data_IF_693220449330
#
_entry.id   IF_693220449330
#
_cell.length_a   1.000
_cell.length_b   1.000
_cell.length_c   1.000
_cell.angle_alpha   90.00
_cell.angle_beta   90.00
_cell.angle_gamma   90.00
#
_symmetry.space_group_name_H-M   'P 1'
#
loop_
_entity.id
_entity.type
_entity.pdbx_description
1 polymer ?
#
# COMPACT_ATOMS: atom_id res chain seq x y z
N UNK A 1 -17.96 62.26 -40.35
CA UNK A 1 -16.58 60.90 -41.66
C UNK A 1 -16.34 59.67 -40.79
N UNK A 2 -16.61 58.74 -41.03
CA UNK A 2 -15.19 57.56 -40.98
C UNK A 2 -15.06 57.42 -39.48
N UNK A 3 -15.17 55.57 -39.23
CA UNK A 3 -15.40 54.35 -39.51
C UNK A 3 -15.61 53.32 -38.64
N UNK A 4 -16.55 52.77 -38.88
CA UNK A 4 -16.04 51.35 -37.72
C UNK A 4 -15.15 50.47 -38.96
N UNK A 5 -13.99 49.94 -38.20
CA UNK A 5 -13.28 49.14 -39.00
C UNK A 5 -12.44 48.23 -37.40
N UNK A 6 -12.69 46.72 -37.62
CA UNK A 6 -11.78 45.57 -37.16
C UNK A 6 -11.07 45.93 -35.87
N UNK A 7 -11.94 45.27 -35.09
CA UNK A 7 -11.21 44.28 -33.81
C UNK A 7 -9.98 43.02 -34.72
N UNK A 8 -9.06 42.67 -34.27
CA UNK A 8 -7.82 41.73 -34.91
C UNK A 8 -8.30 40.93 -33.44
N UNK A 9 -8.43 40.00 -33.38
CA UNK A 9 -8.32 38.77 -32.60
C UNK A 9 -6.58 38.34 -32.86
N UNK A 10 -5.39 38.86 -32.34
CA UNK A 10 -3.94 38.57 -32.17
C UNK A 10 -4.10 37.08 -31.61
N UNK A 11 -4.46 36.05 -32.42
CA UNK A 11 -4.46 34.10 -32.30
C UNK A 11 -2.89 34.58 -31.93
N UNK A 12 -1.55 34.25 -31.13
CA UNK A 12 -0.49 34.05 -30.84
C UNK A 12 -1.20 32.35 -31.11
N UNK A 13 -0.43 32.28 -32.04
CA UNK A 13 0.16 30.84 -32.82
C UNK A 13 0.98 30.13 -31.96
N UNK A 14 0.76 29.49 -30.96
CA UNK A 14 1.80 29.12 -29.73
C UNK A 14 2.88 28.46 -30.56
N UNK A 15 4.14 28.63 -30.61
CA UNK A 15 4.88 27.63 -31.08
C UNK A 15 5.11 25.97 -30.86
N UNK A 16 4.86 25.38 -31.88
CA UNK A 16 5.02 23.49 -31.29
C UNK A 16 5.79 23.34 -30.98
N UNK A 17 6.03 23.24 -29.76
CA UNK A 17 6.79 21.97 -28.84
C UNK A 17 6.84 20.70 -29.65
N UNK A 18 8.58 20.36 -29.88
CA UNK A 18 8.13 18.95 -30.51
C UNK A 18 9.29 18.40 -29.33
N UNK A 19 8.63 18.13 -28.61
CA UNK A 19 9.49 17.85 -27.34
C UNK A 19 8.95 16.53 -26.41
N UNK A 20 9.67 15.40 -26.08
CA UNK A 20 9.51 14.99 -25.06
C UNK A 20 10.44 14.57 -23.80
N UNK A 21 9.71 15.07 -22.67
CA UNK A 21 10.94 14.86 -21.74
C UNK A 21 10.11 13.86 -20.80
N UNK A 22 11.44 13.63 -20.31
CA UNK A 22 11.02 11.86 -19.76
C UNK A 22 11.90 12.40 -17.95
N UNK A 23 11.13 12.03 -17.30
CA UNK A 23 11.92 11.85 -15.71
C UNK A 23 11.25 10.66 -14.81
N UNK A 24 12.04 9.93 -14.42
CA UNK A 24 11.87 8.90 -13.61
C UNK A 24 12.89 8.77 -12.10
N UNK A 25 12.16 8.56 -10.81
CA UNK A 25 12.63 8.22 -9.95
C UNK A 25 12.26 7.09 -9.06
N UNK A 26 13.56 6.59 -8.61
CA UNK A 26 13.42 5.06 -8.50
C UNK A 26 14.26 5.08 -7.40
N UNK A 27 13.37 4.53 -5.96
CA UNK A 27 14.40 3.94 -5.13
C UNK A 27 14.86 2.68 -5.33
N UNK A 28 15.97 2.18 -4.07
CA UNK A 28 16.25 0.68 -3.84
C UNK A 28 15.82 -0.25 -3.75
N UNK A 29 14.29 -0.20 -4.11
CA UNK A 29 13.17 -1.55 -4.08
C UNK A 29 12.84 -1.73 -5.39
N UNK A 30 13.12 -0.57 -6.33
CA UNK A 30 12.96 -0.55 -7.68
C UNK A 30 11.66 -0.28 -7.79
N UNK A 31 10.87 0.33 -6.81
CA UNK A 31 9.68 1.36 -6.59
C UNK A 31 10.12 2.32 -8.07
N UNK A 32 9.33 2.67 -8.57
CA UNK A 32 9.35 4.36 -9.41
C UNK A 32 8.24 4.73 -9.83
N UNK A 33 8.52 6.08 -9.68
CA UNK A 33 7.76 7.07 -10.01
C UNK A 33 8.23 8.07 -11.58
N UNK A 34 7.84 8.02 -12.10
CA UNK A 34 8.19 7.90 -13.96
C UNK A 34 6.68 9.04 -14.65
N UNK A 35 7.52 10.01 -15.55
CA UNK A 35 6.72 10.78 -16.24
C UNK A 35 6.80 10.86 -17.97
N UNK A 36 6.30 11.41 -18.41
CA UNK A 36 6.55 11.48 -19.93
C UNK A 36 5.87 12.09 -21.03
N UNK A 37 5.94 13.68 -20.75
CA UNK A 37 5.32 14.69 -21.19
C UNK A 37 6.01 14.62 -22.69
N UNK A 38 4.64 14.62 -24.25
CA UNK A 38 4.98 14.87 -25.32
C UNK A 38 4.55 16.80 -25.27
N UNK A 39 4.90 17.31 -25.90
CA UNK A 39 5.02 19.15 -26.32
C UNK A 39 4.13 19.74 -25.18
N UNK A 40 5.09 19.38 -24.16
CA UNK A 40 3.97 19.81 -22.60
C UNK A 40 3.24 19.59 -21.90
N UNK A 41 2.82 18.15 -22.51
CA UNK A 41 1.05 17.31 -22.57
C UNK A 41 1.81 16.08 -21.88
N UNK A 42 1.19 15.59 -20.20
CA UNK A 42 1.16 14.35 -20.05
C UNK A 42 0.73 13.14 -20.45
N UNK A 43 1.52 12.54 -21.13
CA UNK A 43 1.17 11.07 -22.07
C UNK A 43 1.16 10.09 -21.49
N UNK A 44 2.20 9.55 -21.39
CA UNK A 44 2.94 8.31 -20.67
C UNK A 44 3.67 8.72 -19.45
N UNK A 45 3.67 7.51 -18.94
CA UNK A 45 3.90 8.13 -17.13
C UNK A 45 4.20 6.61 -16.36
N UNK A 46 4.51 6.44 -15.02
CA UNK A 46 4.45 5.53 -14.30
C UNK A 46 4.52 5.41 -12.97
N UNK A 47 4.36 4.82 -11.77
CA UNK A 47 3.87 5.12 -10.18
C UNK A 47 3.84 3.62 -9.45
N UNK A 48 5.08 2.71 -9.35
CA UNK A 48 4.85 1.23 -8.89
C UNK A 48 6.40 0.69 -9.11
N UNK A 49 6.01 -0.29 -9.16
CA UNK A 49 7.15 -1.55 -9.40
C UNK A 49 7.33 -1.83 -10.80
N UNK A 50 8.40 -2.19 -11.27
CA UNK A 50 8.40 -3.02 -13.05
C UNK A 50 8.63 -4.04 -12.94
N UNK A 51 8.28 -4.74 -14.03
CA UNK A 51 8.49 -6.42 -14.19
C UNK A 51 10.13 -6.48 -13.81
N UNK A 52 10.44 -7.71 -14.39
CA UNK A 52 12.05 -8.08 -14.44
C UNK A 52 12.71 -7.60 -15.50
N UNK A 53 12.04 -7.13 -16.57
CA UNK A 53 12.97 -6.14 -17.13
C UNK A 53 12.87 -4.41 -17.37
N UNK A 54 12.07 -4.07 -16.53
CA UNK A 54 11.63 -2.51 -16.58
C UNK A 54 10.31 -2.34 -16.55
N UNK A 55 9.95 -1.10 -16.70
CA UNK A 55 8.65 -0.72 -16.53
C UNK A 55 8.00 -0.36 -17.45
N UNK A 56 6.50 -0.68 -17.64
CA UNK A 56 5.61 -0.03 -18.41
C UNK A 56 5.27 0.89 -18.22
N UNK A 57 4.93 2.05 -18.98
CA UNK A 57 4.25 3.35 -18.62
C UNK A 57 2.75 3.36 -19.24
N UNK A 58 1.45 4.24 -18.24
CA UNK A 58 0.63 4.11 -18.26
C UNK A 58 0.32 5.25 -19.81
N UNK A 59 -0.25 5.12 -21.20
CA UNK A 59 -0.14 6.03 -22.27
C UNK A 59 -1.70 6.58 -22.59
N UNK A 60 -1.96 7.74 -22.89
CA UNK A 60 -3.09 7.76 -23.56
C UNK A 60 -3.00 6.71 -24.91
N UNK A 61 -4.58 7.18 -25.91
CA UNK A 61 -4.93 5.84 -26.59
C UNK A 61 -4.06 6.45 -27.67
N UNK A 62 -2.91 5.61 -28.13
CA UNK A 62 -2.56 6.25 -29.32
C UNK A 62 -0.83 6.32 -29.00
N UNK A 63 -0.37 6.22 -27.81
CA UNK A 63 1.18 6.30 -27.23
C UNK A 63 1.30 5.25 -26.28
N UNK A 64 2.69 4.55 -26.41
CA UNK A 64 2.89 3.92 -25.42
C UNK A 64 4.42 4.36 -25.35
N UNK A 65 4.80 3.58 -23.76
CA UNK A 65 6.16 3.91 -23.69
C UNK A 65 6.93 2.74 -22.45
N UNK A 66 7.75 2.39 -22.82
CA UNK A 66 8.66 1.67 -21.88
C UNK A 66 10.15 1.70 -21.45
N UNK A 67 10.82 1.62 -19.64
CA UNK A 67 12.09 1.98 -19.57
C UNK A 67 12.76 0.69 -18.73
N UNK A 68 14.03 0.36 -19.88
CA UNK A 68 14.84 -0.99 -19.42
C UNK A 68 15.44 -0.81 -18.43
N UNK A 69 15.30 -1.53 -17.83
CA UNK A 69 16.43 -1.51 -16.11
C UNK A 69 18.02 -2.02 -16.21
N UNK A 70 18.18 -2.13 -17.57
CA UNK A 70 19.96 -2.57 -17.87
C UNK A 70 20.68 -1.42 -18.51
N UNK A 71 20.31 -0.67 -18.84
CA UNK A 71 20.73 0.48 -19.98
C UNK A 71 20.32 1.74 -19.70
N UNK A 72 19.28 1.81 -19.32
CA UNK A 72 18.20 3.19 -18.68
C UNK A 72 18.00 3.76 -20.19
N UNK A 73 17.67 2.84 -21.35
CA UNK A 73 16.82 3.16 -22.02
C UNK A 73 15.58 3.28 -22.37
N UNK A 74 14.33 4.28 -22.63
CA UNK A 74 13.57 4.30 -23.15
C UNK A 74 13.21 3.83 -24.43
N UNK A 75 11.96 3.02 -24.39
CA UNK A 75 11.68 2.92 -26.44
C UNK A 75 9.69 3.76 -26.26
N UNK A 76 9.62 4.85 -27.11
CA UNK A 76 8.58 5.57 -27.54
C UNK A 76 7.91 5.23 -28.35
N UNK A 77 6.67 5.48 -27.81
CA UNK A 77 5.74 5.68 -29.59
C UNK A 77 4.24 6.63 -29.35
N UNK A 78 4.41 7.34 -30.35
CA UNK A 78 3.63 8.28 -30.59
C UNK A 78 2.46 8.27 -31.48
N UNK A 79 1.28 9.04 -32.01
CA UNK A 79 1.18 9.28 -33.29
C UNK A 79 1.69 9.59 -34.04
N UNK A 80 3.12 10.45 -34.01
CA UNK A 80 3.42 11.13 -35.10
C UNK A 80 4.81 10.50 -35.26
N UNK A 81 5.27 9.43 -34.50
CA UNK A 81 6.48 8.27 -34.56
C UNK A 81 7.16 7.39 -33.53
N UNK A 82 8.46 7.01 -33.46
CA UNK A 82 8.56 5.98 -32.40
C UNK A 82 10.03 6.51 -32.36
N UNK A 83 10.88 6.06 -31.39
CA UNK A 83 11.63 6.64 -30.66
C UNK A 83 12.68 5.36 -29.70
N UNK A 84 13.84 5.43 -29.49
CA UNK A 84 14.59 4.86 -28.36
C UNK A 84 15.81 6.05 -27.95
N UNK A 85 15.25 6.09 -26.82
CA UNK A 85 16.68 7.25 -26.23
C UNK A 85 17.15 6.69 -25.08
N UNK A 86 18.08 6.30 -24.45
CA UNK A 86 19.04 6.91 -23.48
C UNK A 86 18.62 7.56 -22.35
N UNK A 87 18.58 7.37 -21.28
CA UNK A 87 18.18 8.52 -19.93
C UNK A 87 19.72 8.45 -19.21
N UNK A 88 19.75 9.66 -18.24
CA UNK A 88 21.31 10.07 -17.52
C UNK A 88 20.70 9.90 -16.01
N UNK A 89 20.85 8.66 -15.24
CA UNK A 89 20.81 8.67 -14.22
C UNK A 89 21.33 9.18 -13.31
N UNK A 90 21.39 10.05 -12.02
CA UNK A 90 21.91 10.46 -10.77
C UNK A 90 21.69 9.92 -9.21
N UNK A 91 22.42 9.31 -8.77
CA UNK A 91 22.10 8.87 -7.38
C UNK A 91 22.31 9.88 -6.50
N UNK A 92 20.87 10.19 -5.68
CA UNK A 92 20.98 10.91 -4.35
C UNK A 92 20.86 9.70 -2.95
N UNK A 93 21.70 10.15 -2.17
CA UNK A 93 21.25 9.52 -1.04
C UNK A 93 20.88 10.17 -0.21
N UNK A 94 20.28 10.07 1.12
CA UNK A 94 19.48 10.11 2.01
C UNK A 94 20.31 10.39 3.21
N UNK A 95 20.11 11.81 3.56
CA UNK A 95 21.16 11.67 4.83
C UNK A 95 20.82 11.05 5.89
N UNK A 96 21.53 10.27 6.48
CA UNK A 96 21.49 9.56 8.22
C UNK A 96 21.05 8.61 7.62
N UNK A 97 20.26 7.76 6.75
CA UNK A 97 20.11 6.75 6.64
C UNK A 97 21.28 5.60 5.68
N UNK A 98 21.66 4.65 6.73
CA UNK A 98 22.34 3.53 6.12
C UNK A 98 21.71 2.90 4.72
N UNK A 99 22.40 2.89 3.14
CA UNK A 99 21.92 2.30 2.42
C UNK A 99 20.69 2.38 1.97
N UNK A 100 19.89 3.69 2.06
CA UNK A 100 18.62 4.29 1.34
C UNK A 100 19.42 5.24 0.15
N UNK A 101 18.43 5.64 -0.99
CA UNK A 101 18.56 6.38 -1.84
C UNK A 101 17.58 6.29 -2.90
N UNK A 102 17.91 7.06 -4.10
CA UNK A 102 17.14 7.16 -4.89
C UNK A 102 17.54 7.64 -6.26
N UNK A 103 17.50 6.64 -7.32
CA UNK A 103 18.32 7.28 -8.40
C UNK A 103 17.65 8.40 -9.43
N UNK A 104 17.33 8.94 -9.85
CA UNK A 104 16.97 9.96 -10.28
C UNK A 104 17.67 10.36 -12.19
N UNK A 105 16.47 9.48 -13.04
CA UNK A 105 16.97 9.12 -14.13
C UNK A 105 16.04 10.46 -15.40
N UNK A 106 16.77 10.82 -15.91
CA UNK A 106 16.04 12.22 -17.21
C UNK A 106 16.62 11.69 -18.26
N UNK A 107 15.70 12.32 -19.49
CA UNK A 107 16.02 12.56 -20.54
C UNK A 107 15.06 13.11 -20.99
N UNK A 108 15.37 13.90 -22.35
CA UNK A 108 15.02 15.30 -23.33
C UNK A 108 15.18 15.14 -24.64
N UNK A 109 14.21 15.21 -25.77
CA UNK A 109 14.65 14.68 -27.05
C UNK A 109 13.55 15.37 -28.17
N UNK A 110 14.08 16.47 -29.15
CA UNK A 110 13.42 16.46 -30.19
C UNK A 110 12.93 16.28 -31.08
N UNK A 111 11.49 15.58 -31.39
CA UNK A 111 10.95 14.56 -32.57
C UNK A 111 11.41 15.17 -33.67
N UNK A 112 11.62 16.38 -34.00
CA UNK A 112 11.72 16.90 -35.23
C UNK A 112 13.20 16.52 -36.11
N UNK A 113 14.09 16.38 -34.72
CA UNK A 113 15.45 15.61 -35.21
C UNK A 113 15.25 14.24 -35.36
N UNK A 114 15.37 14.00 -37.17
CA UNK A 114 15.75 12.33 -36.89
C UNK A 114 17.03 11.45 -36.77
N UNK A 115 16.43 10.42 -36.19
CA UNK A 115 17.43 9.24 -35.57
C UNK A 115 18.23 9.25 -37.12
N UNK A 116 19.29 9.51 -36.52
CA UNK A 116 20.76 9.00 -37.46
C UNK A 116 21.20 7.25 -36.59
N UNK A 117 21.02 6.69 -37.88
CA UNK A 117 21.32 5.18 -36.94
C UNK A 117 22.45 4.64 -36.16
N UNK A 118 22.33 3.81 -35.12
CA UNK A 118 23.49 3.77 -33.97
C UNK A 118 24.79 3.82 -33.97
N UNK A 119 24.63 4.69 -33.05
CA UNK A 119 25.79 4.93 -32.14
C UNK A 119 26.52 3.88 -30.74
N UNK A 120 26.84 2.88 -31.08
CA UNK A 120 27.80 2.04 -29.82
C UNK A 120 28.75 3.61 -29.35
N UNK A 121 28.56 3.60 -27.49
CA UNK A 121 30.01 3.85 -26.89
C UNK A 121 31.26 4.59 -27.14
N UNK A 122 31.35 5.80 -26.53
CA UNK A 122 32.20 6.96 -25.99
C UNK A 122 33.07 7.61 -27.41
N UNK A 123 32.64 8.47 -26.78
CA UNK A 123 33.22 10.06 -27.18
C UNK A 123 33.28 11.19 -25.60
N UNK A 124 34.47 11.68 -25.61
CA UNK A 124 34.86 12.24 -24.60
C UNK A 124 34.28 13.94 -24.33
N UNK A 125 33.52 14.42 -23.71
CA UNK A 125 33.25 16.07 -23.41
C UNK A 125 34.31 16.62 -23.35
N UNK A 126 34.69 17.13 -24.43
CA UNK A 126 35.57 18.43 -24.36
C UNK A 126 34.73 19.79 -24.04
N UNK A 127 35.58 20.97 -23.43
CA UNK A 127 34.98 21.59 -22.91
C UNK A 127 35.01 23.27 -23.33
N UNK A 128 34.70 22.99 -24.96
CA UNK A 128 34.22 23.55 -25.38
C UNK A 128 33.16 23.76 -26.61
N UNK A 129 32.34 24.90 -26.80
CA UNK A 129 30.99 24.68 -27.63
C UNK A 129 29.78 24.54 -27.17
N UNK A 130 28.59 25.87 -26.87
CA UNK A 130 27.25 25.62 -26.49
C UNK A 130 26.41 25.61 -27.85
N UNK A 131 25.91 24.36 -27.72
CA UNK A 131 24.65 24.26 -28.77
C UNK A 131 23.43 25.74 -28.45
N UNK A 132 22.68 25.97 -29.11
CA UNK A 132 21.25 26.32 -29.03
C UNK A 132 20.85 25.73 -28.39
N UNK A 133 19.85 26.46 -27.45
CA UNK A 133 18.44 25.88 -26.55
C UNK A 133 17.89 25.22 -27.20
N UNK A 134 17.58 23.63 -26.80
CA UNK A 134 16.31 23.15 -27.25
C UNK A 134 15.49 23.84 -26.72
N UNK A 135 13.99 23.64 -27.78
CA UNK A 135 12.86 24.14 -27.16
C UNK A 135 12.25 23.91 -25.90
N UNK A 136 12.68 22.65 -25.38
CA UNK A 136 12.02 21.74 -24.25
C UNK A 136 12.38 22.02 -22.54
N UNK A 137 11.69 22.74 -22.31
CA UNK A 137 11.74 22.88 -20.40
C UNK A 137 10.14 23.77 -19.99
N UNK A 138 9.97 23.44 -18.80
CA UNK A 138 9.72 21.84 -17.94
C UNK A 138 8.47 21.74 -18.08
N UNK A 139 7.44 20.71 -17.16
CA UNK A 139 7.96 20.41 -15.66
C UNK A 139 6.76 18.87 -15.29
N UNK A 140 7.42 18.18 -14.04
CA UNK A 140 6.51 17.13 -13.77
C UNK A 140 5.36 16.35 -14.00
N UNK A 141 5.91 14.86 -13.46
CA UNK A 141 5.06 14.07 -12.59
C UNK A 141 4.24 13.01 -13.67
N UNK A 142 4.37 11.36 -12.83
CA UNK A 142 3.59 10.57 -12.57
C UNK A 142 2.62 9.30 -13.30
N UNK A 143 2.82 8.20 -13.05
CA UNK A 143 1.58 7.26 -13.29
C UNK A 143 1.45 6.18 -14.52
N UNK A 144 1.19 4.77 -13.66
CA UNK A 144 1.20 4.17 -14.18
C UNK A 144 0.13 2.88 -14.56
N UNK A 145 0.01 1.27 -15.49
CA UNK A 145 1.07 0.60 -15.68
C UNK A 145 0.66 0.52 -17.40
N UNK A 146 -0.39 -0.84 -18.14
CA UNK A 146 -0.16 -2.22 -17.66
C UNK A 146 0.42 -3.47 -18.45
N UNK A 147 -0.02 -4.26 -18.43
CA UNK A 147 -0.22 -6.03 -18.97
C UNK A 147 0.59 -7.55 -18.72
N UNK A 148 -0.61 -8.04 -17.86
CA UNK A 148 -0.74 -9.22 -18.52
C UNK A 148 0.04 -10.13 -18.93
N UNK A 149 0.41 -11.23 -18.96
CA UNK A 149 -0.37 -12.27 -18.09
C UNK A 149 0.69 -13.44 -18.03
N UNK A 150 0.27 -14.47 -16.94
CA UNK A 150 0.39 -16.19 -16.82
C UNK A 150 0.07 -17.04 -15.36
N UNK A 151 -0.36 -18.13 -15.18
CA UNK A 151 -0.81 -18.61 -14.05
C UNK A 151 -0.11 -19.77 -14.18
N UNK A 152 -0.68 -20.79 -13.11
CA UNK A 152 -0.84 -21.98 -12.34
C UNK A 152 -1.24 -22.11 -11.08
N UNK A 153 -1.35 -23.36 -10.90
CA UNK A 153 -2.96 -23.83 -9.80
C UNK A 153 -2.73 -23.92 -8.70
N UNK A 154 -3.11 -24.30 -7.58
CA UNK A 154 -3.67 -24.98 -5.93
C UNK A 154 -4.86 -25.07 -6.38
N UNK A 155 -5.36 -26.11 -6.00
CA UNK A 155 -6.95 -26.20 -5.79
C UNK A 155 -7.92 -25.96 -4.52
N UNK A 156 -9.00 -25.06 -4.51
CA UNK A 156 -9.58 -24.54 -3.08
C UNK A 156 -11.14 -25.16 -3.49
N UNK A 157 -11.41 -26.20 -2.69
CA UNK A 157 -12.83 -26.63 -2.63
C UNK A 157 -13.80 -25.18 -1.60
N UNK A 158 -14.79 -24.95 -2.64
CA UNK A 158 -15.88 -24.08 -2.20
C UNK A 158 -17.09 -24.98 -1.17
N UNK A 159 -17.09 -24.46 -0.21
CA UNK A 159 -18.21 -25.03 0.87
C UNK A 159 -19.23 -23.65 0.58
N UNK A 160 -20.02 -24.18 -0.55
CA UNK A 160 -21.12 -22.58 -0.93
C UNK A 160 -22.71 -23.00 -0.34
N UNK A 161 -23.06 -22.10 0.73
CA UNK A 161 -23.98 -22.22 1.23
C UNK A 161 -24.60 -20.97 1.31
N UNK A 162 -26.25 -21.12 1.09
CA UNK A 162 -26.97 -20.28 0.35
C UNK A 162 -28.32 -19.61 0.97
N UNK A 163 -28.27 -18.21 1.02
CA UNK A 163 -29.66 -17.79 1.25
C UNK A 163 -29.50 -16.14 1.34
N UNK A 164 -30.23 -15.52 0.49
CA UNK A 164 -31.13 -14.30 0.04
C UNK A 164 -30.67 -13.21 1.26
N UNK A 165 -30.61 -11.98 0.58
CA UNK A 165 -31.13 -11.22 -0.44
C UNK A 165 -30.26 -10.52 -1.52
N UNK A 166 -30.36 -10.52 -2.80
CA UNK A 166 -30.05 -9.26 -3.36
C UNK A 166 -29.14 -9.45 -4.14
N UNK A 167 -27.95 -9.31 -3.95
CA UNK A 167 -26.68 -9.17 -4.86
C UNK A 167 -25.53 -10.27 -3.98
N UNK A 168 -25.59 -11.38 -5.41
CA UNK A 168 -24.68 -12.57 -5.07
C UNK A 168 -23.07 -11.82 -5.46
N UNK A 169 -22.29 -10.91 -4.57
CA UNK A 169 -21.11 -10.27 -5.21
C UNK A 169 -20.45 -11.58 -4.89
N UNK A 170 -18.91 -11.71 -5.75
CA UNK A 170 -18.01 -12.79 -5.82
C UNK A 170 -17.01 -11.87 -5.39
N UNK A 171 -17.31 -12.13 -3.70
CA UNK A 171 -16.20 -11.49 -2.91
C UNK A 171 -15.26 -13.11 -2.68
N UNK A 172 -14.11 -13.06 -2.86
CA UNK A 172 -12.84 -14.19 -2.71
C UNK A 172 -12.17 -13.42 -1.44
N UNK A 173 -11.76 -13.95 -0.43
CA UNK A 173 -10.79 -14.30 0.58
C UNK A 173 -9.99 -15.38 0.11
N UNK A 174 -8.69 -14.19 -0.09
CA UNK A 174 -7.73 -15.36 -0.67
C UNK A 174 -6.21 -14.47 0.41
N UNK A 175 -5.36 -15.54 0.88
CA UNK A 175 -4.27 -15.28 1.71
C UNK A 175 -3.13 -14.40 0.85
N UNK A 176 -2.57 -13.08 1.25
CA UNK A 176 -1.55 -12.36 0.53
C UNK A 176 -0.62 -13.47 0.20
N UNK A 177 -0.15 -13.30 -0.79
CA UNK A 177 1.30 -14.01 -0.81
C UNK A 177 2.29 -13.44 -1.68
N UNK A 178 1.40 -12.20 -2.01
CA UNK A 178 2.61 -10.99 -2.99
C UNK A 178 2.80 -9.80 -2.07
N UNK A 179 3.83 -9.38 -2.28
CA UNK A 179 4.31 -7.60 -1.16
C UNK A 179 3.27 -6.27 -2.10
N UNK A 180 2.68 -6.80 -2.93
CA UNK A 180 2.13 -5.67 -4.17
C UNK A 180 0.64 -5.51 -3.65
N UNK A 181 0.15 -6.22 -3.51
CA UNK A 181 -1.10 -6.39 -2.67
C UNK A 181 -1.49 -5.05 -1.57
N UNK A 182 0.14 -4.76 -0.88
CA UNK A 182 -0.13 -3.77 0.36
C UNK A 182 -0.29 -2.37 0.07
N UNK A 183 -0.13 -2.35 -1.39
CA UNK A 183 -0.60 -0.96 -1.55
C UNK A 183 -1.77 -0.40 -1.47
N UNK A 184 -2.82 -1.19 -2.10
CA UNK A 184 -4.07 -1.30 -2.47
C UNK A 184 -4.82 -1.69 -0.79
N UNK A 185 -4.00 -2.30 0.13
CA UNK A 185 -4.46 -2.92 1.43
C UNK A 185 -4.34 -1.79 2.31
N UNK A 186 -3.24 -1.38 2.09
CA UNK A 186 -3.46 0.42 2.44
C UNK A 186 -3.77 1.43 2.49
N UNK A 187 -4.76 1.45 1.00
CA UNK A 187 -5.64 2.14 0.73
C UNK A 187 -6.88 1.67 1.53
N UNK A 188 -7.38 0.82 1.13
CA UNK A 188 -8.59 0.29 2.16
C UNK A 188 -8.41 0.24 3.64
N UNK A 189 -7.45 0.55 3.94
CA UNK A 189 -7.05 0.92 6.05
C UNK A 189 -7.02 2.29 6.02
N UNK A 190 -6.46 3.00 4.67
CA UNK A 190 -6.77 4.74 4.70
C UNK A 190 -8.17 5.50 4.78
N UNK A 191 -8.80 4.40 3.86
CA UNK A 191 -10.43 5.04 3.96
C UNK A 191 -11.31 4.42 4.80
N UNK A 192 -11.09 3.42 5.06
CA UNK A 192 -12.15 2.85 6.54
C UNK A 192 -10.84 3.59 7.94
N UNK A 193 -10.18 3.52 8.62
CA UNK A 193 -9.65 4.20 9.54
C UNK A 193 -9.43 5.51 9.61
N UNK A 194 -9.12 6.01 8.83
CA UNK A 194 -8.62 7.75 8.55
C UNK A 194 -9.30 8.55 8.12
N UNK A 195 -10.30 7.71 7.00
CA UNK A 195 -11.44 8.91 6.58
C UNK A 195 -12.81 8.69 6.97
N UNK A 196 -12.98 7.43 7.25
CA UNK A 196 -14.61 7.40 7.64
C UNK A 196 -14.82 7.03 9.07
N UNK A 197 -14.05 6.21 10.01
CA UNK A 197 -13.98 5.94 11.21
C UNK A 197 -13.33 7.44 11.71
N UNK A 198 -12.40 8.54 11.75
CA UNK A 198 -11.62 8.85 11.90
C UNK A 198 -10.72 8.75 13.38
N UNK A 199 -10.35 7.34 13.42
CA UNK A 199 -9.56 6.68 14.37
C UNK A 199 -8.02 7.34 15.20
N UNK A 200 -8.45 7.95 16.14
CA UNK A 200 -7.77 8.75 16.54
C UNK A 200 -6.05 7.91 17.32
N UNK A 201 -6.73 6.58 17.29
CA UNK A 201 -4.95 5.87 17.78
C UNK A 201 -4.14 5.70 16.24
N UNK A 202 -5.20 5.27 15.10
CA UNK A 202 -4.55 4.99 13.82
C UNK A 202 -4.09 6.21 13.61
N UNK A 203 -4.62 7.57 13.42
CA UNK A 203 -4.26 8.67 12.72
C UNK A 203 -3.12 9.51 13.39
N UNK A 204 -3.01 8.75 14.86
CA UNK A 204 -1.29 9.07 15.14
C UNK A 204 -0.35 7.96 15.02
N UNK A 205 -0.34 7.15 14.67
CA UNK A 205 0.68 6.01 14.35
C UNK A 205 0.81 5.97 13.01
N UNK A 206 0.09 6.86 12.04
CA UNK A 206 0.15 6.88 10.90
C UNK A 206 0.66 8.33 9.88
N UNK A 207 1.39 9.22 10.61
CA UNK A 207 2.07 10.48 10.16
C UNK A 207 1.80 10.82 8.70
N UNK A 208 1.19 11.80 8.16
CA UNK A 208 0.74 11.71 6.86
C UNK A 208 0.00 11.00 6.08
N UNK A 209 -1.06 10.07 6.48
CA UNK A 209 -1.44 8.65 6.35
C UNK A 209 -2.57 8.87 5.24
N UNK A 210 -3.20 10.28 4.60
CA UNK A 210 -3.57 10.81 3.68
C UNK A 210 -2.65 11.23 2.63
N UNK A 211 -1.69 11.35 2.26
CA UNK A 211 -0.77 11.53 1.33
C UNK A 211 0.01 10.18 0.67
N UNK A 212 0.06 10.39 -0.74
CA UNK A 212 0.81 9.51 -1.15
C UNK A 212 2.13 8.40 -0.41
N UNK A 213 3.21 9.78 -0.05
CA UNK A 213 4.02 9.04 0.76
C UNK A 213 4.19 8.24 1.97
N UNK A 214 2.77 8.90 2.61
CA UNK A 214 2.02 7.87 3.52
C UNK A 214 1.73 6.52 3.67
N UNK A 215 0.55 6.46 2.11
CA UNK A 215 0.71 5.21 1.68
C UNK A 215 1.97 4.15 1.71
N UNK A 216 2.66 4.89 0.58
CA UNK A 216 3.94 3.85 0.72
C UNK A 216 4.65 3.43 2.16
N UNK A 217 4.47 4.39 2.96
CA UNK A 217 5.06 4.12 4.29
C UNK A 217 3.93 3.15 5.41
N UNK A 218 2.52 3.05 5.02
CA UNK A 218 2.10 2.20 5.15
C UNK A 218 2.27 0.95 4.82
N UNK A 219 2.39 0.52 3.79
CA UNK A 219 2.55 -0.34 2.81
C UNK A 219 3.97 -1.29 2.75
N UNK A 220 4.77 -0.41 3.09
CA UNK A 220 6.45 -0.97 3.47
C UNK A 220 6.26 -1.33 4.80
N UNK A 221 5.86 -0.89 5.60
CA UNK A 221 5.16 -1.71 7.53
C UNK A 221 4.90 -2.57 7.01
N UNK A 222 3.40 -3.17 6.42
CA UNK A 222 2.82 -4.07 5.87
C UNK A 222 3.77 -5.03 5.57
N UNK A 223 4.44 -5.16 4.56
CA UNK A 223 5.34 -5.51 3.47
C UNK A 223 6.75 -6.59 4.43
N UNK A 224 7.31 -5.28 5.39
CA UNK A 224 8.11 -5.81 5.94
C UNK A 224 7.76 -6.63 7.42
N UNK A 225 6.47 -6.63 7.66
CA UNK A 225 6.05 -7.30 8.98
C UNK A 225 5.59 -8.81 8.01
N UNK A 226 4.96 -9.02 6.91
CA UNK A 226 4.76 -9.92 5.79
C UNK A 226 6.39 -10.77 5.57
N UNK A 227 7.20 -10.26 5.67
CA UNK A 227 8.70 -10.54 5.66
C UNK A 227 9.16 -11.15 6.28
N UNK A 228 8.78 -10.74 7.74
CA UNK A 228 9.28 -11.18 9.04
C UNK A 228 8.18 -12.17 9.72
N UNK A 229 7.45 -12.57 9.04
CA UNK A 229 6.58 -13.86 9.65
C UNK A 229 7.23 -15.06 10.22
N UNK A 230 7.36 -14.96 11.74
CA UNK A 230 7.28 -16.43 12.26
C UNK A 230 6.91 -17.33 12.04
N UNK A 231 6.70 -19.16 12.49
CA UNK A 231 6.24 -19.78 12.72
C UNK A 231 5.59 -20.92 13.68
N UNK A 232 4.98 -21.16 13.92
CA UNK A 232 4.73 -21.99 15.29
C UNK A 232 5.55 -23.19 15.28
N UNK A 233 5.39 -24.38 16.27
CA UNK A 233 5.86 -25.35 16.33
C UNK A 233 5.22 -26.29 15.44
N UNK A 234 3.94 -26.48 15.23
CA UNK A 234 2.98 -27.21 14.25
C UNK A 234 3.78 -26.53 12.30
N UNK A 235 4.51 -25.61 12.46
CA UNK A 235 4.85 -25.00 11.09
C UNK A 235 3.80 -24.11 10.41
N UNK A 236 2.94 -23.79 10.91
CA UNK A 236 1.98 -22.50 10.36
C UNK A 236 2.30 -21.32 10.70
N UNK A 237 2.26 -20.61 9.25
CA UNK A 237 2.66 -19.11 10.04
C UNK A 237 2.11 -18.64 11.19
N UNK A 238 2.40 -17.49 12.01
CA UNK A 238 1.69 -16.56 13.15
C UNK A 238 0.94 -15.53 12.47
N UNK A 239 1.42 -15.10 11.75
CA UNK A 239 0.97 -13.74 11.05
C UNK A 239 0.40 -14.41 9.50
N UNK A 240 -1.13 -14.39 9.09
CA UNK A 240 -1.31 -14.22 8.19
C UNK A 240 -2.43 -13.20 8.03
N UNK A 241 -1.78 -12.39 6.68
CA UNK A 241 -2.64 -11.45 6.17
C UNK A 241 -3.66 -12.09 4.90
N UNK A 242 -5.02 -11.22 5.04
CA UNK A 242 -6.01 -11.72 3.87
C UNK A 242 -6.35 -10.34 3.03
N UNK A 243 -6.32 -10.68 1.82
CA UNK A 243 -7.65 -9.48 1.05
C UNK A 243 -8.84 -10.06 0.66
N UNK A 244 -9.59 -9.40 0.72
CA UNK A 244 -11.20 -9.30 0.05
C UNK A 244 -11.05 -8.79 -1.10
N UNK A 245 -11.51 -9.50 -1.62
CA UNK A 245 -11.15 -9.08 -3.73
C UNK A 245 -12.44 -9.45 -4.65
N UNK A 246 -12.90 -8.25 -5.08
CA UNK A 246 -13.78 -8.34 -5.97
C UNK A 246 -13.45 -8.06 -7.54
N UNK A 247 -14.49 -8.49 -8.01
CA UNK A 247 -14.34 -7.88 -10.02
C UNK A 247 -14.58 -6.50 -9.87
N UNK A 248 -13.35 -6.12 -10.86
CA UNK A 248 -13.09 -4.77 -11.42
C UNK A 248 -13.94 -4.75 -12.17
N UNK A 249 -14.90 -3.57 -11.90
CA UNK A 249 -16.08 -2.70 -12.97
C UNK A 249 -14.87 -2.11 -13.92
N UNK A 250 -14.28 -1.48 -13.65
CA UNK A 250 -13.33 -0.51 -14.18
C UNK A 250 -12.19 -1.15 -15.60
N UNK A 251 -11.63 -2.61 -14.75
CA UNK A 251 -10.80 -3.42 -15.54
C UNK A 251 -11.29 -4.12 -15.52
N UNK A 252 -11.75 -4.85 -16.65
CA UNK A 252 -12.47 -5.77 -17.08
C UNK A 252 -11.82 -7.17 -17.40
N UNK A 253 -12.08 -8.24 -16.21
CA UNK A 253 -11.06 -9.19 -15.76
C UNK A 253 -10.09 -9.07 -14.64
N UNK A 254 -9.82 -8.12 -13.79
CA UNK A 254 -9.30 -7.79 -13.38
C UNK A 254 -10.05 -7.92 -11.65
N UNK A 255 -9.06 -7.83 -10.52
CA UNK A 255 -9.99 -7.78 -9.29
C UNK A 255 -9.72 -6.58 -8.99
N UNK A 256 -10.32 -5.85 -7.80
CA UNK A 256 -9.78 -4.69 -6.62
C UNK A 256 -9.79 -5.73 -5.69
N UNK A 257 -9.29 -4.99 -4.49
CA UNK A 257 -8.91 -5.31 -3.05
C UNK A 257 -9.69 -4.35 -2.49
N UNK A 258 -10.45 -4.68 -1.73
CA UNK A 258 -11.93 -3.85 -1.58
C UNK A 258 -12.21 -3.98 0.31
N UNK A 259 -11.45 -4.88 0.71
CA UNK A 259 -10.96 -5.19 2.07
C UNK A 259 -10.13 -6.20 2.71
N UNK A 260 -9.39 -5.93 3.83
CA UNK A 260 -8.26 -6.67 4.39
C UNK A 260 -8.50 -7.41 5.98
N UNK A 261 -7.49 -8.26 6.11
CA UNK A 261 -7.62 -8.64 7.36
C UNK A 261 -6.15 -8.89 8.04
N UNK A 262 -5.31 -8.83 9.30
CA UNK A 262 -4.71 -9.47 9.73
C UNK A 262 -5.33 -10.07 11.40
N UNK A 263 -4.72 -11.83 10.75
CA UNK A 263 -4.89 -12.90 12.34
C UNK A 263 -3.13 -13.17 12.57
N UNK A 264 -3.02 -13.55 13.88
CA UNK A 264 -1.95 -13.42 14.48
C UNK A 264 -2.33 -14.54 15.51
N UNK A 265 -1.17 -15.82 15.69
CA UNK A 265 -1.33 -16.39 16.81
C UNK A 265 -0.11 -15.84 18.08
N UNK A 266 -0.77 -16.14 18.86
CA UNK A 266 0.39 -15.46 20.09
C UNK A 266 0.40 -16.52 21.43
N UNK A 267 1.18 -16.26 22.01
CA UNK A 267 1.12 -17.35 23.20
C UNK A 267 2.78 -16.74 24.18
N UNK A 268 2.55 -17.03 25.11
CA UNK A 268 3.45 -16.65 26.39
C UNK A 268 4.74 -17.75 25.89
N UNK A 269 4.13 -18.95 25.82
CA UNK A 269 4.96 -20.01 25.89
C UNK A 269 5.62 -20.20 24.54
N UNK A 270 6.90 -20.24 24.19
CA UNK A 270 8.17 -20.21 22.93
C UNK A 270 7.49 -21.80 22.05
N UNK A 271 7.78 -21.38 20.57
CA UNK A 271 7.05 -21.90 19.80
C UNK A 271 5.53 -22.14 19.76
N UNK A 272 4.59 -21.75 20.35
CA UNK A 272 3.19 -21.89 20.40
C UNK A 272 2.50 -20.46 19.65
N UNK A 273 3.71 -19.47 19.76
CA UNK A 273 2.85 -18.26 18.97
C UNK A 273 3.90 -16.97 19.05
N UNK A 274 3.80 -15.82 18.34
CA UNK A 274 4.64 -14.43 18.93
C UNK A 274 4.08 -13.94 20.19
N UNK A 275 5.33 -13.80 20.67
CA UNK A 275 4.88 -13.26 22.67
C UNK A 275 4.14 -11.72 22.51
N UNK A 276 3.78 -11.05 23.46
CA UNK A 276 3.85 -10.54 24.10
C UNK A 276 4.70 -9.80 23.43
N UNK A 277 5.12 -7.78 23.49
CA UNK A 277 5.97 -7.17 23.42
C UNK A 277 6.03 -6.85 24.81
N UNK A 278 7.78 -6.82 25.18
CA UNK A 278 8.19 -6.07 26.45
C UNK A 278 8.88 -4.78 25.93
N UNK A 279 8.85 -3.93 25.15
CA UNK A 279 9.31 -2.84 24.75
C UNK A 279 8.43 -1.94 23.73
N UNK A 280 7.08 -1.77 23.48
CA UNK A 280 6.26 -1.32 22.38
C UNK A 280 6.78 -0.35 21.84
N UNK A 281 8.26 0.84 22.51
CA UNK A 281 8.31 1.13 21.44
C UNK A 281 9.44 0.71 20.23
N UNK A 282 10.40 0.06 20.81
CA UNK A 282 10.94 -0.53 19.59
C UNK A 282 10.66 -1.21 19.04
N UNK A 283 9.33 -2.63 19.73
CA UNK A 283 8.90 -3.10 18.76
C UNK A 283 7.28 -2.85 17.82
N UNK A 284 7.02 -1.76 17.83
CA UNK A 284 6.20 -0.67 16.97
C UNK A 284 6.89 -0.16 15.95
N UNK A 285 8.31 0.09 16.58
CA UNK A 285 9.57 0.84 15.72
C UNK A 285 9.46 2.51 15.76
N UNK A 286 8.68 2.56 16.99
CA UNK A 286 7.92 4.24 16.67
C UNK A 286 8.89 5.16 16.68
N UNK A 287 10.54 5.51 16.72
CA UNK A 287 11.68 6.32 16.49
C UNK A 287 11.51 6.09 15.08
N UNK A 288 11.13 5.37 14.34
CA UNK A 288 11.23 5.46 12.53
C UNK A 288 9.94 6.21 12.23
N UNK A 289 8.96 6.00 13.04
CA UNK A 289 7.52 6.77 13.07
C UNK A 289 7.50 8.16 13.55
N UNK A 290 8.38 8.59 14.84
CA UNK A 290 8.38 9.92 15.38
C UNK A 290 9.78 10.35 15.54
N UNK A 291 11.07 9.96 14.60
CA UNK A 291 12.45 10.47 15.05
C UNK A 291 12.57 11.39 16.07
N UNK A 292 13.31 11.01 16.90
CA UNK A 292 13.59 12.12 17.89
C UNK A 292 12.62 12.95 18.76
N UNK A 293 11.52 12.30 18.68
CA UNK A 293 10.19 12.84 19.51
C UNK A 293 9.60 12.02 20.38
N UNK A 294 10.19 11.30 21.58
CA UNK A 294 9.75 10.41 22.56
C UNK A 294 8.45 10.91 22.97
N UNK A 295 7.78 11.97 23.05
CA UNK A 295 6.42 12.37 23.32
C UNK A 295 5.33 11.83 22.69
N UNK A 296 5.82 11.75 21.72
CA UNK A 296 4.52 10.74 20.35
C UNK A 296 5.00 8.93 20.25
N UNK A 297 5.90 9.13 20.70
CA UNK A 297 6.09 7.58 20.81
C UNK A 297 5.78 7.10 22.34
N UNK A 298 5.93 8.08 23.09
CA UNK A 298 5.17 7.01 24.09
C UNK A 298 3.96 7.46 24.51
N UNK A 299 3.21 8.69 23.43
CA UNK A 299 2.07 8.16 23.54
C UNK A 299 1.03 7.33 22.13
N UNK A 300 2.30 6.56 21.72
CA UNK A 300 1.47 5.61 20.57
C UNK A 300 1.42 4.19 21.65
N UNK A 301 2.77 4.15 21.90
CA UNK A 301 3.34 2.85 22.88
C UNK A 301 1.91 2.96 24.01
N UNK A 302 1.48 3.88 24.73
CA UNK A 302 0.52 3.98 25.54
C UNK A 302 -0.96 3.51 25.20
N UNK A 303 -1.31 3.84 23.75
CA UNK A 303 -2.53 3.92 23.15
C UNK A 303 -2.44 2.32 22.87
N UNK A 304 -1.35 1.58 22.31
CA UNK A 304 -1.31 -0.03 21.90
C UNK A 304 -1.13 -0.46 23.42
N UNK A 305 -0.60 -0.38 24.06
CA UNK A 305 -0.35 -0.76 25.74
C UNK A 305 -1.60 -1.23 26.19
N UNK A 306 -2.46 0.15 26.16
CA UNK A 306 -3.90 0.32 27.05
C UNK A 306 -4.56 -0.54 26.03
N UNK A 307 -4.62 -0.76 24.44
CA UNK A 307 -5.31 -1.32 23.34
C UNK A 307 -5.33 -2.74 23.84
N UNK A 308 -4.03 -3.40 23.83
CA UNK A 308 -3.53 -5.06 23.85
C UNK A 308 -4.13 -5.07 25.52
N UNK A 309 -4.34 -4.35 26.64
CA UNK A 309 -3.98 -4.91 27.63
C UNK A 309 -4.41 -6.07 28.27
N UNK A 310 -5.84 -6.30 28.14
CA UNK A 310 -6.46 -7.77 28.37
C UNK A 310 -6.28 -8.68 27.57
N UNK A 311 -5.90 -8.34 25.88
CA UNK A 311 -5.13 -9.38 25.27
C UNK A 311 -3.81 -10.20 25.60
N UNK A 312 -3.04 -9.35 26.68
CA UNK A 312 -1.81 -10.02 27.02
C UNK A 312 -1.73 -9.99 28.18
N UNK A 313 -2.92 -10.28 28.90
CA UNK A 313 -3.55 -10.93 30.46
C UNK A 313 -3.99 -11.94 29.74
N UNK A 314 -5.03 -12.81 28.83
CA UNK A 314 -5.57 -14.10 28.46
C UNK A 314 -4.14 -14.26 27.66
N UNK A 315 -3.78 -14.10 26.93
CA UNK A 315 -1.99 -14.63 26.42
C UNK A 315 -1.29 -15.26 28.03
N UNK A 316 -1.31 -14.49 28.95
CA UNK A 316 -0.48 -15.13 30.24
C UNK A 316 -1.81 -16.12 30.62
N UNK A 317 -3.18 -15.93 30.87
CA UNK A 317 -4.12 -16.93 31.45
C UNK A 317 -3.88 -18.53 30.68
N UNK A 318 -4.26 -17.97 29.44
CA UNK A 318 -3.58 -19.71 28.36
C UNK A 318 -2.08 -20.45 28.70
N UNK A 319 -0.87 -19.83 29.57
CA UNK A 319 0.48 -20.23 29.51
C UNK A 319 0.24 -21.41 30.15
N UNK A 320 -0.94 -22.23 30.96
CA UNK A 320 -0.86 -23.66 31.26
C UNK A 320 -2.04 -24.23 30.87
N UNK A 321 -2.52 -23.84 29.68
CA UNK A 321 -3.42 -24.65 28.70
C UNK A 321 -3.02 -26.00 27.98
N UNK A 322 -4.06 -26.43 27.41
CA UNK A 322 -3.46 -27.72 26.50
C UNK A 322 -3.30 -26.97 25.38
N UNK A 323 -3.92 -25.68 24.54
CA UNK A 323 -3.16 -25.40 23.45
C UNK A 323 -3.10 -24.02 24.02
N UNK A 324 -1.86 -23.49 24.71
CA UNK A 324 -1.22 -22.38 25.16
C UNK A 324 -1.39 -21.34 24.59
N UNK A 325 -2.21 -21.10 23.25
CA UNK A 325 -1.82 -20.25 22.29
C UNK A 325 -3.09 -19.36 21.98
N UNK A 326 -3.88 -18.67 21.86
CA UNK A 326 -4.74 -17.87 21.04
C UNK A 326 -4.49 -17.38 19.53
N UNK A 327 -5.51 -16.52 19.39
CA UNK A 327 -5.63 -16.39 17.33
C UNK A 327 -6.50 -15.09 16.72
N UNK A 328 -6.04 -13.77 17.10
CA UNK A 328 -6.60 -12.77 17.04
C UNK A 328 -6.82 -11.74 15.79
N UNK A 329 -7.69 -11.46 15.80
CA UNK A 329 -7.78 -10.52 14.89
C UNK A 329 -7.15 -8.63 14.99
N UNK A 330 -5.73 -8.94 14.46
CA UNK A 330 -5.20 -7.78 15.28
C UNK A 330 -5.15 -6.13 13.83
N UNK A 331 -5.80 -6.54 12.83
CA UNK A 331 -6.77 -5.66 12.12
C UNK A 331 -7.73 -6.13 11.03
N UNK A 332 -8.57 -5.30 10.87
CA UNK A 332 -10.26 -5.78 9.84
C UNK A 332 -10.03 -4.51 9.61
N UNK A 333 -10.42 -4.27 7.97
CA UNK A 333 -10.87 -2.94 7.10
C UNK A 333 -11.46 -3.78 6.08
N UNK A 334 -12.94 -2.60 5.72
CA UNK A 334 -13.19 -2.53 4.01
C UNK A 334 -13.62 -1.51 3.75
N UNK A 335 -12.94 -0.99 2.37
CA UNK A 335 -13.38 0.22 1.90
C UNK A 335 -14.61 0.50 2.23
N UNK A 336 -15.19 2.04 2.56
CA UNK A 336 -16.53 2.49 2.81
C UNK A 336 -17.40 2.13 1.53
N UNK A 337 -16.64 2.42 0.51
CA UNK A 337 -17.53 1.86 -0.91
C UNK A 337 -18.24 0.98 -1.34
N UNK A 338 -17.50 -0.28 -0.37
CA UNK A 338 -17.73 -1.44 -0.33
C UNK A 338 -18.37 -2.08 0.98
N UNK A 339 -18.85 -1.70 1.99
CA UNK A 339 -19.20 -1.92 3.11
C UNK A 339 -20.59 -2.58 2.54
N UNK A 340 -21.37 -2.86 4.06
CA UNK A 340 -23.07 -4.18 3.78
C UNK A 340 -22.67 -4.76 3.13
N UNK A 341 -22.00 -5.33 2.15
CA UNK A 341 -21.82 -6.42 1.20
C UNK A 341 -20.86 -7.93 2.09
N UNK A 342 -21.32 -7.73 3.13
CA UNK A 342 -20.24 -8.98 3.79
C UNK A 342 -19.17 -9.47 3.62
N UNK A 343 -18.26 -8.61 3.28
CA UNK A 343 -17.01 -8.73 3.44
C UNK A 343 -16.36 -8.58 4.66
N UNK A 344 -16.60 -7.99 5.77
CA UNK A 344 -15.66 -8.15 7.17
C UNK A 344 -16.42 -9.32 7.41
N UNK A 345 -17.83 -10.09 7.00
CA UNK A 345 -18.41 -11.13 8.19
C UNK A 345 -17.41 -12.55 6.95
N UNK A 346 -16.62 -12.63 5.61
CA UNK A 346 -16.23 -13.32 5.21
C UNK A 346 -14.59 -13.63 5.56
N UNK A 347 -14.07 -11.86 5.87
CA UNK A 347 -12.45 -12.65 6.12
C UNK A 347 -13.08 -12.39 7.75
N UNK A 348 -13.82 -12.39 8.66
CA UNK A 348 -13.74 -13.16 9.97
C UNK A 348 -13.69 -14.71 10.11
N UNK A 349 -14.45 -14.65 9.06
CA UNK A 349 -14.84 -16.28 8.81
C UNK A 349 -13.78 -16.91 8.93
N UNK A 350 -12.75 -16.41 7.61
CA UNK A 350 -11.86 -17.34 7.63
C UNK A 350 -10.82 -17.66 8.40
N UNK A 351 -10.41 -16.52 9.74
CA UNK A 351 -10.09 -17.13 11.13
C UNK A 351 -10.79 -17.85 12.25
N UNK A 352 -11.82 -18.46 12.03
CA UNK A 352 -13.05 -18.85 12.44
C UNK A 352 -12.25 -20.53 12.63
N UNK A 353 -12.34 -20.47 11.07
CA UNK A 353 -12.07 -21.95 10.61
C UNK A 353 -10.44 -22.23 10.54
N UNK A 354 -9.72 -21.29 10.51
CA UNK A 354 -8.17 -21.31 10.48
C UNK A 354 -8.02 -21.77 12.35
N UNK A 355 -8.36 -21.01 13.04
CA UNK A 355 -8.45 -20.85 14.48
C UNK A 355 -9.17 -22.95 15.44
N UNK A 356 -9.95 -23.21 14.50
CA UNK A 356 -10.33 -24.71 14.30
C UNK A 356 -9.52 -25.32 13.68
N UNK A 357 -8.82 -25.21 13.07
CA UNK A 357 -7.93 -25.87 11.65
C UNK A 357 -7.18 -26.19 13.29
N UNK A 358 -6.56 -25.34 13.85
CA UNK A 358 -4.97 -25.20 14.26
C UNK A 358 -5.02 -25.71 15.71
N UNK A 359 -6.47 -26.13 16.26
CA UNK A 359 -6.36 -27.25 17.38
C UNK A 359 -7.81 -26.86 18.12
N UNK A 360 -8.44 -25.36 17.81
CA UNK A 360 -9.75 -24.99 18.48
C UNK A 360 -9.05 -23.50 19.10
N UNK A 361 -8.22 -22.92 18.99
CA UNK A 361 -7.80 -21.62 19.30
C UNK A 361 -8.86 -20.81 19.77
N UNK A 362 -8.38 -20.17 21.04
CA UNK A 362 -9.48 -19.32 21.40
C UNK A 362 -8.92 -17.75 20.51
N UNK A 363 -10.35 -16.86 19.95
CA UNK A 363 -10.38 -15.64 18.74
C UNK A 363 -10.08 -14.39 19.99
N UNK A 364 -9.30 -13.81 20.07
CA UNK A 364 -9.85 -12.22 20.84
C UNK A 364 -9.95 -11.17 19.55
N UNK A 365 -10.18 -9.80 19.76
CA UNK A 365 -9.88 -8.78 19.26
C UNK A 365 -10.51 -7.56 19.86
N UNK A 366 -10.12 -5.94 19.92
CA UNK A 366 -10.67 -5.18 20.56
C UNK A 366 -11.55 -4.19 19.37
N UNK A 367 -12.61 -4.97 19.05
CA UNK A 367 -13.59 -4.29 18.77
C UNK A 367 -14.02 -2.73 18.92
N UNK A 368 -14.00 -1.94 17.61
CA UNK A 368 -14.27 -0.53 17.34
C UNK A 368 -15.88 -0.55 17.53
N UNK A 369 -16.39 0.52 17.77
CA UNK A 369 -17.53 1.14 17.69
C UNK A 369 -18.79 0.45 16.32
N UNK A 370 -18.08 0.62 15.24
CA UNK A 370 -18.68 0.05 14.33
C UNK A 370 -18.29 -1.48 13.68
N UNK A 371 -17.53 -2.04 14.47
CA UNK A 371 -17.26 -3.58 14.04
C UNK A 371 -17.46 -4.46 15.04
N UNK A 372 -18.28 -4.22 16.67
CA UNK A 372 -18.36 -4.72 17.25
C UNK A 372 -19.45 -5.41 17.53
N UNK A 373 -20.65 -5.48 16.45
CA UNK A 373 -21.90 -6.09 15.61
C UNK A 373 -22.09 -7.09 14.73
N UNK A 374 -20.40 -6.97 14.21
CA UNK A 374 -20.32 -7.62 13.22
C UNK A 374 -19.87 -9.13 13.65
N UNK A 375 -18.70 -8.86 14.98
CA UNK A 375 -18.15 -10.35 15.91
C UNK A 375 -19.19 -10.79 16.27
N UNK A 376 -20.18 -10.17 17.45
CA UNK A 376 -21.05 -10.04 18.09
C UNK A 376 -22.02 -11.09 17.03
N UNK A 377 -22.02 -11.17 15.97
CA UNK A 377 -22.94 -12.14 14.96
C UNK A 377 -22.14 -12.80 14.71
N UNK A 378 -20.95 -13.34 14.63
CA UNK A 378 -19.97 -14.73 15.03
C UNK A 378 -19.41 -15.34 16.26
N UNK A 379 -20.10 -14.91 17.55
CA UNK A 379 -20.22 -15.87 18.19
C UNK A 379 -19.13 -15.19 19.17
N UNK A 380 -18.16 -13.81 19.03
CA UNK A 380 -17.50 -12.89 19.83
C UNK A 380 -18.59 -12.42 20.73
N UNK A 381 -18.25 -12.09 22.08
CA UNK A 381 -18.85 -11.82 23.03
C UNK A 381 -17.90 -10.68 23.95
N UNK A 382 -18.09 -9.89 24.43
CA UNK A 382 -17.83 -8.24 25.03
C UNK A 382 -16.78 -9.42 26.71
N UNK A 383 -16.24 -8.72 26.88
CA UNK A 383 -15.71 -8.94 27.91
C UNK A 383 -15.04 -7.60 29.09
N UNK A 384 -15.20 -7.17 29.77
CA UNK A 384 -14.58 -5.91 30.23
C UNK A 384 -15.82 -4.65 29.89
N UNK A 385 -15.41 -3.48 30.34
CA UNK A 385 -15.95 -2.22 30.19
C UNK A 385 -15.40 -1.93 28.39
N UNK A 386 -15.84 -0.49 28.39
CA UNK A 386 -15.44 -0.10 27.12
C UNK A 386 -13.40 0.12 27.37
N UNK A 387 -12.47 0.03 26.67
CA UNK A 387 -11.28 0.17 27.00
C UNK A 387 -10.76 1.60 27.48
N UNK A 388 -10.41 1.81 28.39
CA UNK A 388 -9.36 3.00 29.09
C UNK A 388 -8.49 3.23 28.66
N UNK A 389 -7.63 4.39 28.17
CA UNK A 389 -6.62 4.66 27.68
C UNK A 389 -5.56 5.53 28.62
N UNK A 390 -5.15 4.67 29.61
CA UNK A 390 -3.57 4.91 30.26
C UNK A 390 -2.56 5.96 29.49
N UNK A 391 -3.04 7.20 28.89
CA UNK A 391 -1.89 8.36 28.58
C UNK A 391 -1.67 9.18 29.53
N UNK A 392 -0.48 10.20 29.28
CA UNK A 392 0.14 10.72 30.11
C UNK A 392 -1.08 12.31 29.91
N UNK A 393 -1.33 13.31 31.01
CA UNK A 393 -1.91 14.27 30.87
C UNK A 393 -1.94 15.12 29.84
N UNK A 394 -0.76 15.40 29.29
CA UNK A 394 -0.78 16.46 28.12
C UNK A 394 -1.15 15.94 26.83
N UNK A 395 -1.85 14.95 26.92
CA UNK A 395 -2.65 14.07 25.75
C UNK A 395 -4.08 14.08 25.94
N UNK A 396 -4.58 14.06 27.31
CA UNK A 396 -5.91 13.96 27.73
C UNK A 396 -6.91 14.76 26.54
N UNK A 397 -6.39 15.39 25.92
CA UNK A 397 -7.14 16.39 24.83
C UNK A 397 -7.23 15.78 23.40
N UNK A 398 -6.91 14.62 23.42
CA UNK A 398 -6.56 13.95 21.93
C UNK A 398 -8.07 12.92 22.05
N UNK A 399 -8.61 13.14 21.08
CA UNK A 399 -9.78 12.05 20.79
C UNK A 399 -8.88 10.37 20.62
N UNK A 400 -10.06 9.39 20.87
CA UNK A 400 -9.12 8.09 21.07
C UNK A 400 -10.80 7.24 20.66
N UNK A 401 -10.91 6.30 19.86
CA UNK A 401 -11.93 5.29 19.55
C UNK A 401 -12.31 4.63 20.87
N UNK A 402 -13.52 4.26 20.23
CA UNK A 402 -14.03 3.32 21.55
C UNK A 402 -14.21 1.91 21.36
N UNK A 403 -13.21 1.32 21.95
CA UNK A 403 -13.26 -0.12 21.96
C UNK A 403 -13.36 -1.19 22.89
N UNK A 404 -13.53 -2.11 22.63
CA UNK A 404 -14.24 -2.96 23.95
C UNK A 404 -13.07 -4.86 23.08
N UNK A 405 -12.62 -4.97 24.83
CA UNK A 405 -12.72 -6.74 24.28
C UNK A 405 -13.63 -7.58 23.92
N UNK A 406 -12.85 -8.36 22.85
CA UNK A 406 -14.33 -9.63 22.49
C UNK A 406 -13.44 -10.84 22.47
N UNK A 407 -14.17 -11.78 23.06
CA UNK A 407 -13.47 -12.94 23.23
C UNK A 407 -14.57 -14.39 22.58
N UNK A 408 -14.28 -15.44 22.37
CA UNK A 408 -15.17 -16.77 21.59
C UNK A 408 -15.27 -17.52 22.98
N UNK A 409 -14.29 -17.44 24.19
CA UNK A 409 -13.99 -18.74 25.04
C UNK A 409 -13.55 -19.93 24.54
N UNK A 410 -13.65 -20.80 25.47
CA UNK A 410 -13.21 -22.15 25.17
C UNK A 410 -13.97 -23.21 24.18
N UNK A 411 -14.14 -23.84 23.10
CA UNK A 411 -14.71 -24.96 22.47
C UNK A 411 -15.22 -24.14 21.51
N UNK A 412 -15.16 -23.76 19.97
CA UNK A 412 -15.49 -23.84 18.86
C UNK A 412 -15.53 -25.10 18.29
#
# INVERSE_FOLDING_TARGET
MVSLKNVVLATFAGSALACVDFVASINNFQYATITLTDNGQKVCSVNGYGDVNGWRLNCRSGYSAYMRFRDDVVEYSAPHGSWTFATKCEYMAAPGAGAAGINVCTARINWMEKPEATMNALSVYDETITPPRSPCDPDFSILTPPFDVFNRDYPAETMASTTVAGQNYDVRIEVISQPEDFTQVTEVVRDAFGHQARDGVYLSMNPGWDTPEGVVRGAGRMANRFKTVNQNNKGDPNVVFLKATLPDLENTGQRRIVGMAIWAQQSAIEGHGDQPPKDLIKELGLESIFPGNEAEQRYAAACMGSLHKRREEVIAEKATAAEPAVFVLDMCAVDPKFQGKGIAKKLVQWGLDEAKRRGGLELLLEASSMGRHVYSKLGFKQEGPEIEYDVEEQFAHRDRPSNIFMRTGDGQ
#
